data_IF_080507303055
#
_entry.id   IF_080507303055
#
_cell.length_a   1.000
_cell.length_b   1.000
_cell.length_c   1.000
_cell.angle_alpha   90.00
_cell.angle_beta   90.00
_cell.angle_gamma   90.00
#
_symmetry.space_group_name_H-M   'P 1'
#
loop_
_entity.id
_entity.type
_entity.pdbx_description
1 polymer ?
#
# COMPACT_ATOMS: atom_id res chain seq x y z
N UNK A 1 -4.25 -14.60 -16.90
CA UNK A 1 -4.03 -14.83 -15.45
C UNK A 1 -3.51 -13.61 -14.84
N UNK A 2 -4.27 -12.29 -14.51
CA UNK A 2 -3.66 -11.15 -14.55
C UNK A 2 -4.90 -10.09 -14.32
N UNK A 3 -5.77 -10.37 -13.13
CA UNK A 3 -6.60 -9.49 -12.78
C UNK A 3 -7.17 -9.41 -11.52
N UNK A 4 -6.86 -10.31 -10.59
CA UNK A 4 -7.42 -10.68 -9.13
C UNK A 4 -6.68 -9.73 -8.01
N UNK A 5 -5.42 -9.16 -8.19
CA UNK A 5 -4.55 -8.07 -7.31
C UNK A 5 -5.68 -6.80 -6.88
N UNK A 6 -5.69 -6.37 -7.91
CA UNK A 6 -6.87 -4.96 -7.90
C UNK A 6 -8.33 -5.53 -6.71
N UNK A 7 -8.99 -6.24 -6.89
CA UNK A 7 -10.21 -6.36 -6.34
C UNK A 7 -10.09 -7.19 -4.84
N UNK A 8 -8.66 -8.14 -4.64
CA UNK A 8 -7.97 -8.13 -3.63
C UNK A 8 -7.56 -7.47 -2.36
N UNK A 9 -6.71 -6.23 -2.96
CA UNK A 9 -6.76 -5.48 -2.15
C UNK A 9 -7.28 -3.81 -2.03
N UNK A 10 -8.60 -3.87 -2.62
CA UNK A 10 -9.42 -2.73 -2.06
C UNK A 10 -8.82 -1.40 -2.60
N UNK A 11 -8.23 -1.15 -4.23
CA UNK A 11 -7.89 -0.38 -4.91
C UNK A 11 -6.47 0.02 -4.75
N UNK A 12 -5.53 -0.79 -4.48
CA UNK A 12 -4.14 -0.83 -4.03
C UNK A 12 -3.55 -0.99 -5.13
N UNK A 13 -2.82 0.42 -5.82
CA UNK A 13 -1.88 -0.15 -6.76
C UNK A 13 -0.95 -0.81 -6.87
N UNK A 14 -0.70 -1.34 -7.38
CA UNK A 14 0.34 -3.00 -7.42
C UNK A 14 1.44 -2.41 -8.65
N UNK A 15 2.50 -2.36 -8.25
CA UNK A 15 3.58 -2.52 -9.13
C UNK A 15 4.50 -2.83 -8.61
N UNK A 16 5.75 -3.59 -9.76
CA UNK A 16 7.13 -4.40 -9.62
C UNK A 16 7.87 -3.62 -8.91
N UNK A 17 8.03 -3.76 -8.06
CA UNK A 17 9.90 -2.88 -7.62
C UNK A 17 10.85 -3.26 -8.57
N UNK A 18 11.84 -2.93 -8.50
CA UNK A 18 13.24 -2.91 -9.04
C UNK A 18 13.66 -4.55 -8.25
N UNK A 19 13.64 -4.23 -7.26
CA UNK A 19 14.77 -5.31 -6.36
C UNK A 19 13.76 -6.57 -6.75
N UNK A 20 12.92 -6.60 -7.45
CA UNK A 20 11.93 -7.73 -8.31
C UNK A 20 10.73 -8.27 -7.12
N UNK A 21 10.77 -7.69 -6.31
CA UNK A 21 9.53 -7.17 -4.99
C UNK A 21 8.09 -7.08 -5.82
N UNK A 22 7.07 -6.82 -4.69
CA UNK A 22 6.36 -6.23 -5.12
C UNK A 22 5.73 -5.03 -4.08
N UNK A 23 5.62 -3.69 -4.69
CA UNK A 23 4.71 -2.50 -4.29
C UNK A 23 3.84 -2.18 -4.40
N UNK A 24 3.31 -2.46 -3.00
CA UNK A 24 1.60 -1.59 -2.79
C UNK A 24 1.66 -0.60 -2.32
N UNK A 25 0.78 0.17 -3.36
CA UNK A 25 0.43 1.77 -2.62
C UNK A 25 -1.18 1.94 -2.46
N UNK A 26 -1.38 2.35 -1.51
CA UNK A 26 -2.76 3.15 -1.64
C UNK A 26 -3.62 3.45 -0.59
N UNK A 27 -4.75 3.91 -0.11
CA UNK A 27 -5.22 4.67 1.35
C UNK A 27 -5.21 3.30 1.73
N UNK A 28 -5.10 3.29 3.24
CA UNK A 28 -5.65 2.77 4.16
C UNK A 28 -6.85 3.34 5.53
N UNK A 29 -7.96 2.92 5.18
CA UNK A 29 -8.97 3.41 6.23
C UNK A 29 -8.80 3.81 7.37
N UNK A 30 -7.70 2.61 8.51
CA UNK A 30 -7.83 2.43 9.82
C UNK A 30 -7.02 1.17 10.05
N UNK A 31 -6.44 1.05 11.16
CA UNK A 31 -5.08 0.35 11.84
C UNK A 31 -6.14 -0.94 11.17
N UNK A 32 -7.22 -1.78 11.14
CA UNK A 32 -7.80 -2.83 11.18
C UNK A 32 -7.63 -3.36 9.67
N UNK A 33 -8.09 -2.09 9.04
CA UNK A 33 -7.35 -2.27 7.33
C UNK A 33 -5.95 -2.32 7.03
N UNK A 34 -5.07 -1.87 7.83
CA UNK A 34 -3.70 -2.13 7.40
C UNK A 34 -3.73 -3.53 7.74
N UNK A 35 -4.02 -3.81 9.44
CA UNK A 35 -3.80 -5.38 9.84
C UNK A 35 -4.33 -6.60 9.13
N UNK A 36 -5.49 -6.25 8.33
CA UNK A 36 -6.03 -7.18 7.76
C UNK A 36 -5.04 -7.54 6.20
N UNK A 37 -4.82 -6.61 5.45
CA UNK A 37 -3.47 -6.59 4.05
C UNK A 37 -2.63 -7.13 4.79
N UNK A 38 -1.89 -6.69 6.24
CA UNK A 38 -0.20 -7.12 6.52
C UNK A 38 -0.99 -8.82 6.73
N UNK A 39 -2.02 -9.36 7.11
CA UNK A 39 -3.12 -11.00 7.20
C UNK A 39 -2.81 -11.79 5.88
N UNK A 40 -3.76 -10.61 4.92
CA UNK A 40 -3.20 -10.92 3.37
C UNK A 40 -2.09 -11.63 2.79
N UNK A 41 -1.26 -10.80 2.93
CA UNK A 41 0.23 -11.42 2.58
C UNK A 41 0.99 -12.29 3.52
N UNK A 42 0.92 -12.42 4.55
CA UNK A 42 1.10 -13.58 5.71
C UNK A 42 0.55 -14.76 5.04
N UNK A 43 -0.77 -14.84 4.76
CA UNK A 43 -1.40 -16.20 4.04
C UNK A 43 -1.05 -16.57 2.79
N UNK A 44 -1.08 -15.43 1.76
CA UNK A 44 -0.23 -16.01 0.36
C UNK A 44 1.21 -16.52 0.58
N UNK A 45 2.02 -16.52 1.95
CA UNK A 45 3.03 -16.78 2.09
C UNK A 45 4.23 -15.99 1.58
N UNK A 46 3.77 -14.58 1.60
CA UNK A 46 4.79 -13.47 0.87
C UNK A 46 5.28 -12.81 1.86
N UNK A 47 6.48 -12.29 1.48
CA UNK A 47 7.64 -11.61 3.03
C UNK A 47 7.16 -9.77 2.85
N UNK A 48 6.84 -9.43 3.90
CA UNK A 48 6.37 -8.35 3.56
C UNK A 48 8.02 -7.51 4.38
N UNK A 49 8.76 -7.01 3.37
CA UNK A 49 9.60 -6.21 3.86
C UNK A 49 9.57 -5.23 4.30
N UNK A 50 9.08 -4.37 3.71
CA UNK A 50 8.64 -2.81 4.60
C UNK A 50 7.18 -2.41 4.77
N UNK A 51 6.90 -1.46 5.85
CA UNK A 51 5.27 -0.58 5.32
C UNK A 51 6.05 0.97 5.80
N UNK A 52 5.57 1.42 5.06
CA UNK A 52 5.76 3.20 5.15
C UNK A 52 4.36 4.01 4.76
N UNK A 53 4.29 4.83 5.48
CA UNK A 53 3.60 5.43 5.80
C UNK A 53 3.67 6.96 4.54
N UNK A 54 3.39 6.81 3.86
CA UNK A 54 3.09 8.02 2.82
C UNK A 54 2.58 9.47 3.39
N UNK A 55 3.01 10.43 3.82
CA UNK A 55 2.21 11.28 4.44
C UNK A 55 0.91 11.63 3.37
N UNK A 56 -0.08 12.26 3.72
CA UNK A 56 -1.04 13.11 3.27
C UNK A 56 0.07 14.74 3.29
N UNK A 57 -0.49 14.96 1.88
CA UNK A 57 0.29 15.54 1.24
C UNK A 57 0.36 16.92 2.01
N UNK A 58 1.40 17.85 2.77
CA UNK A 58 1.82 18.69 3.42
C UNK A 58 0.45 19.69 2.65
N UNK A 59 -0.29 20.71 2.91
CA UNK A 59 -0.32 21.87 2.55
C UNK A 59 0.75 22.43 2.26
N UNK A 60 0.84 22.85 1.12
CA UNK A 60 2.15 23.93 1.64
C UNK A 60 1.44 25.01 2.61
N UNK A 61 2.26 25.66 3.24
CA UNK A 61 1.58 26.96 3.79
C UNK A 61 1.54 28.03 3.03
N UNK A 62 0.69 28.63 2.79
CA UNK A 62 0.69 29.57 1.62
C UNK A 62 1.94 30.37 2.62
N UNK A 63 2.92 30.62 1.67
CA UNK A 63 3.92 31.75 1.88
C UNK A 63 2.95 33.01 1.43
N UNK A 64 2.03 33.79 2.94
CA UNK A 64 1.78 34.97 3.01
C UNK A 64 3.23 35.84 3.02
N UNK A 65 2.62 37.27 1.67
CA UNK A 65 3.91 37.72 1.74
C UNK A 65 4.66 38.22 2.75
#
# INVERSE_FOLDING_TARGET
MGSDWNEWFDGFTVAHAVNGGILMTGTVADQAALHGIIRKVRDLGLTLVAVQRMGTHPEEPEMED
#
